data_IF_245557071311
#
_entry.id   IF_245557071311
#
_cell.length_a   1.000
_cell.length_b   1.000
_cell.length_c   1.000
_cell.angle_alpha   90.00
_cell.angle_beta   90.00
_cell.angle_gamma   90.00
#
_symmetry.space_group_name_H-M   'P 1'
#
loop_
_entity.id
_entity.type
_entity.pdbx_description
1 polymer ?
#
# COMPACT_ATOMS: atom_id res chain seq x y z
N UNK A 1 22.87 -70.39 -30.84
CA UNK A 1 23.99 -70.45 -29.97
C UNK A 1 25.40 -69.60 -30.88
N UNK A 2 25.37 -68.50 -29.56
CA UNK A 2 26.87 -67.61 -29.73
C UNK A 2 27.04 -66.26 -30.69
N UNK A 3 26.40 -65.05 -30.58
CA UNK A 3 27.26 -63.89 -31.28
C UNK A 3 28.38 -63.95 -31.20
N UNK A 4 29.34 -62.92 -31.95
CA UNK A 4 30.18 -61.67 -32.04
C UNK A 4 30.14 -61.08 -33.14
N UNK A 5 29.31 -60.14 -33.03
CA UNK A 5 29.88 -58.62 -33.11
C UNK A 5 30.54 -57.87 -34.59
N UNK A 6 29.86 -57.04 -34.72
CA UNK A 6 30.49 -56.47 -36.04
C UNK A 6 30.07 -54.49 -35.58
N UNK A 7 31.45 -54.44 -35.59
CA UNK A 7 31.30 -52.57 -35.18
C UNK A 7 31.05 -51.89 -35.79
N UNK A 8 30.27 -51.18 -35.68
CA UNK A 8 29.82 -49.76 -36.42
C UNK A 8 30.64 -48.81 -35.82
N UNK A 9 31.38 -48.31 -36.28
CA UNK A 9 32.46 -47.23 -36.18
C UNK A 9 30.81 -45.63 -36.82
N UNK A 10 31.17 -44.68 -35.74
CA UNK A 10 30.12 -43.55 -36.52
C UNK A 10 30.61 -42.50 -36.89
N UNK A 11 30.85 -41.96 -37.84
CA UNK A 11 31.55 -40.98 -38.44
C UNK A 11 31.32 -39.92 -37.35
N UNK A 12 33.06 -38.88 -37.48
CA UNK A 12 33.49 -37.83 -36.80
C UNK A 12 33.02 -36.80 -37.14
N UNK A 13 32.79 -36.01 -36.36
CA UNK A 13 32.24 -34.57 -36.09
C UNK A 13 32.35 -33.71 -37.25
N UNK A 14 30.93 -32.70 -37.37
CA UNK A 14 31.18 -31.56 -38.33
C UNK A 14 31.65 -30.19 -37.07
N UNK A 15 32.65 -29.25 -37.23
CA UNK A 15 32.96 -28.72 -36.55
C UNK A 15 31.91 -27.33 -36.03
N UNK A 16 32.00 -26.66 -34.91
CA UNK A 16 30.72 -25.67 -35.08
C UNK A 16 31.41 -24.48 -35.49
N UNK A 17 29.94 -24.14 -36.74
CA UNK A 17 29.71 -22.80 -37.11
C UNK A 17 29.70 -22.11 -36.20
N UNK A 18 30.79 -20.65 -36.41
CA UNK A 18 30.88 -19.64 -35.74
C UNK A 18 29.37 -18.91 -35.62
N UNK A 19 28.90 -18.61 -34.93
CA UNK A 19 27.27 -18.08 -35.11
C UNK A 19 28.06 -16.55 -34.87
N UNK A 20 27.59 -15.51 -35.97
CA UNK A 20 27.50 -13.86 -35.05
C UNK A 20 27.02 -13.51 -34.09
N UNK A 21 27.83 -13.12 -33.03
CA UNK A 21 27.03 -12.20 -31.94
C UNK A 21 25.80 -10.94 -32.72
N UNK A 22 24.91 -11.09 -32.37
CA UNK A 22 23.55 -10.36 -32.65
C UNK A 22 23.15 -9.99 -30.94
N UNK A 23 23.79 -8.69 -30.50
CA UNK A 23 23.44 -8.23 -29.19
C UNK A 23 22.09 -7.96 -29.63
N UNK A 24 20.92 -8.71 -28.62
CA UNK A 24 19.43 -8.08 -28.53
C UNK A 24 19.41 -6.65 -27.72
N UNK A 25 19.80 -5.83 -28.67
CA UNK A 25 19.36 -4.24 -28.02
C UNK A 25 18.66 -4.66 -27.33
N UNK A 26 18.69 -3.80 -25.87
CA UNK A 26 17.85 -4.31 -24.22
C UNK A 26 17.04 -2.91 -24.76
N UNK A 27 15.68 -3.49 -25.18
CA UNK A 27 14.74 -2.10 -25.24
C UNK A 27 14.77 -1.47 -23.90
N UNK A 28 15.13 0.03 -24.25
CA UNK A 28 15.42 0.87 -23.16
C UNK A 28 13.95 0.79 -22.20
N UNK A 29 14.74 0.28 -20.78
CA UNK A 29 13.80 0.39 -20.14
C UNK A 29 12.88 1.65 -19.92
N UNK A 30 11.35 1.47 -20.06
CA UNK A 30 10.68 2.62 -19.71
C UNK A 30 10.59 3.21 -18.56
N UNK A 31 10.39 3.74 -18.36
CA UNK A 31 11.06 5.17 -16.96
C UNK A 31 9.22 4.34 -16.51
N UNK A 32 9.64 3.48 -15.60
CA UNK A 32 8.18 2.97 -14.83
C UNK A 32 7.70 4.65 -13.95
N UNK A 33 6.52 4.54 -14.11
CA UNK A 33 5.88 6.14 -14.25
C UNK A 33 6.54 6.01 -12.31
N UNK A 34 7.10 6.94 -12.16
CA UNK A 34 7.08 7.34 -10.57
C UNK A 34 5.68 7.44 -10.13
N UNK A 35 5.83 6.18 -9.44
CA UNK A 35 4.62 6.54 -8.19
C UNK A 35 4.96 7.77 -7.20
N UNK A 36 4.21 8.65 -7.74
CA UNK A 36 4.45 9.43 -6.83
C UNK A 36 3.58 8.85 -5.67
N UNK A 37 3.87 7.81 -4.84
CA UNK A 37 4.13 8.04 -2.88
C UNK A 37 3.23 8.89 -2.68
N UNK A 38 2.29 9.18 -1.99
CA UNK A 38 2.45 10.81 -1.56
C UNK A 38 2.71 10.47 -0.35
N UNK A 39 4.07 10.67 -0.20
CA UNK A 39 4.55 10.95 1.34
C UNK A 39 4.49 11.91 2.01
N UNK A 40 2.84 11.74 2.44
CA UNK A 40 2.09 13.28 2.61
C UNK A 40 0.80 13.23 3.44
N UNK A 41 0.42 12.28 3.78
CA UNK A 41 -0.85 11.68 4.87
C UNK A 41 0.32 11.57 6.10
N UNK A 42 0.59 12.38 7.26
CA UNK A 42 0.91 12.78 8.40
C UNK A 42 -0.27 13.06 8.87
N UNK A 43 -0.96 11.73 9.47
CA UNK A 43 -2.05 11.84 10.39
C UNK A 43 -1.43 13.30 11.34
N UNK A 44 -2.54 13.77 11.45
CA UNK A 44 -2.09 15.38 12.27
C UNK A 44 -2.31 14.43 14.03
N UNK A 45 -1.15 14.87 14.17
CA UNK A 45 -1.31 14.36 15.92
C UNK A 45 -2.56 15.14 16.43
N UNK A 46 -2.79 15.92 16.57
CA UNK A 46 -3.69 16.58 17.26
C UNK A 46 -5.69 16.07 15.86
N UNK A 47 -6.28 15.09 16.11
CA UNK A 47 -7.58 15.50 15.43
C UNK A 47 -8.45 16.19 15.86
N UNK A 48 -8.96 17.30 15.37
CA UNK A 48 -8.91 18.32 15.82
C UNK A 48 -11.09 17.69 15.80
N UNK A 49 -11.47 18.00 17.07
CA UNK A 49 -13.16 18.02 17.18
C UNK A 49 -13.61 19.13 16.22
N UNK A 50 -14.73 18.62 15.27
CA UNK A 50 -15.28 19.83 14.28
C UNK A 50 -15.50 21.06 15.56
N UNK A 51 -15.36 21.33 17.06
CA UNK A 51 -16.06 22.18 18.27
C UNK A 51 -14.14 22.90 18.01
N UNK A 52 -12.72 22.78 17.47
CA UNK A 52 -11.92 23.18 17.79
C UNK A 52 -11.61 24.11 16.49
N UNK A 53 -12.78 24.62 15.93
CA UNK A 53 -12.21 25.67 14.90
C UNK A 53 -12.75 26.96 15.20
N UNK A 54 -12.56 27.17 16.22
CA UNK A 54 -12.73 28.50 17.29
C UNK A 54 -13.60 29.35 16.55
N UNK A 55 -14.30 29.13 15.45
CA UNK A 55 -15.76 29.36 15.09
C UNK A 55 -16.69 29.10 15.71
N UNK A 56 -17.50 30.16 16.58
CA UNK A 56 -18.61 30.01 16.76
C UNK A 56 -19.77 29.60 15.92
N UNK A 57 -20.24 28.64 15.73
CA UNK A 57 -21.43 28.75 15.27
C UNK A 57 -22.57 29.79 15.34
N UNK A 58 -23.40 30.40 14.65
CA UNK A 58 -24.68 30.65 14.32
C UNK A 58 -25.83 30.05 15.32
N UNK A 59 -26.59 30.46 16.13
CA UNK A 59 -27.16 30.08 16.90
C UNK A 59 -28.34 28.85 16.33
N UNK A 60 -28.61 29.20 15.37
CA UNK A 60 -29.44 27.96 14.32
C UNK A 60 -28.58 26.82 14.11
N UNK A 61 -27.49 26.93 14.51
CA UNK A 61 -26.16 26.18 14.11
C UNK A 61 -26.23 24.66 15.11
N UNK A 62 -26.38 26.12 16.63
CA UNK A 62 -26.31 25.31 17.56
C UNK A 62 -27.45 24.46 18.16
N UNK A 63 -28.73 24.91 17.62
CA UNK A 63 -29.87 24.02 17.94
C UNK A 63 -30.22 23.02 17.17
N UNK A 64 -29.46 22.61 15.75
CA UNK A 64 -29.10 21.86 14.99
C UNK A 64 -28.02 20.70 15.67
N UNK A 65 -27.33 21.32 15.90
CA UNK A 65 -26.19 20.76 16.49
C UNK A 65 -26.75 19.84 17.57
N UNK A 66 -27.61 19.97 18.55
CA UNK A 66 -28.24 19.22 19.72
C UNK A 66 -29.35 17.96 19.07
N UNK A 67 -29.67 18.47 17.85
CA UNK A 67 -31.14 17.21 17.23
C UNK A 67 -30.32 16.52 16.22
N UNK A 68 -28.63 16.24 16.58
CA UNK A 68 -28.29 15.65 15.58
C UNK A 68 -27.74 14.35 16.26
N UNK A 69 -28.69 13.06 15.68
CA UNK A 69 -28.46 11.60 16.22
C UNK A 69 -27.02 11.05 16.75
N UNK A 70 -26.90 10.54 17.68
CA UNK A 70 -25.73 9.88 18.22
C UNK A 70 -25.48 8.67 17.67
N UNK A 71 -24.27 8.15 17.33
CA UNK A 71 -23.72 7.48 16.17
C UNK A 71 -24.60 5.80 16.81
N UNK A 72 -24.88 5.74 15.72
CA UNK A 72 -26.04 4.60 15.83
C UNK A 72 -25.40 3.08 15.87
N UNK A 73 -25.80 2.26 16.16
CA UNK A 73 -24.96 0.76 15.84
C UNK A 73 -25.65 0.20 14.08
N UNK A 74 -24.65 0.06 13.50
CA UNK A 74 -24.43 -0.57 12.44
C UNK A 74 -24.19 -1.90 12.12
N UNK A 75 -25.13 -2.21 11.37
CA UNK A 75 -24.36 -3.89 10.45
C UNK A 75 -23.43 -3.94 9.79
N UNK A 76 -22.96 -5.20 10.41
CA UNK A 76 -21.32 -5.33 9.57
C UNK A 76 -21.53 -6.22 8.10
N UNK A 77 -22.43 -5.24 7.47
CA UNK A 77 -22.06 -5.66 5.96
C UNK A 77 -22.22 -4.33 5.24
N UNK A 78 -21.67 -4.73 4.30
CA UNK A 78 -21.55 -3.38 2.35
C UNK A 78 -22.54 -2.58 2.51
N UNK A 79 -22.11 -1.47 2.74
CA UNK A 79 -23.30 0.06 2.47
C UNK A 79 -23.45 0.04 1.08
N UNK A 80 -24.99 -0.44 0.86
CA UNK A 80 -25.43 -0.04 -0.68
C UNK A 80 -25.28 1.26 -1.08
N UNK A 81 -26.14 2.42 -0.27
CA UNK A 81 -26.02 3.72 -0.54
C UNK A 81 -24.28 4.03 -0.89
N UNK A 82 -24.08 4.61 -2.23
CA UNK A 82 -22.88 5.25 -2.81
C UNK A 82 -22.46 6.62 -1.67
N UNK A 83 -23.28 7.63 -1.09
CA UNK A 83 -22.84 8.36 -0.54
C UNK A 83 -22.62 8.20 0.62
N UNK A 84 -23.66 7.34 1.36
CA UNK A 84 -23.47 6.81 2.83
C UNK A 84 -22.00 6.12 3.09
N UNK A 85 -21.60 5.41 2.13
CA UNK A 85 -20.66 4.89 1.71
C UNK A 85 -19.05 5.42 1.45
N UNK A 86 -18.99 6.52 0.98
CA UNK A 86 -18.13 7.22 0.50
C UNK A 86 -17.71 8.09 2.07
N UNK A 87 -18.38 8.34 2.68
CA UNK A 87 -18.44 9.26 3.69
C UNK A 87 -18.29 8.40 4.76
N UNK A 88 -18.56 7.42 5.33
CA UNK A 88 -18.38 6.16 6.09
C UNK A 88 -16.99 5.48 5.74
N UNK A 89 -16.44 5.67 4.31
CA UNK A 89 -15.18 5.44 4.33
C UNK A 89 -13.79 6.22 4.60
N UNK A 90 -14.44 7.02 4.31
CA UNK A 90 -13.56 8.31 4.86
C UNK A 90 -13.31 8.74 6.62
N UNK A 91 -14.53 8.27 7.07
CA UNK A 91 -14.25 8.42 8.57
C UNK A 91 -13.97 7.43 9.20
N UNK A 92 -13.92 5.98 8.99
CA UNK A 92 -13.12 4.88 9.11
C UNK A 92 -11.71 4.40 9.14
N UNK A 93 -11.31 4.71 7.67
CA UNK A 93 -10.32 5.06 6.83
C UNK A 93 -9.44 5.88 7.90
N UNK A 94 -9.74 7.30 8.22
CA UNK A 94 -9.30 8.12 9.45
C UNK A 94 -9.36 7.53 10.81
N UNK A 95 -10.07 6.73 11.21
CA UNK A 95 -10.44 6.47 12.21
C UNK A 95 -9.23 5.24 12.68
N UNK A 96 -9.19 4.17 11.60
CA UNK A 96 -7.97 2.88 11.39
C UNK A 96 -6.66 3.84 11.39
N UNK A 97 -6.63 4.73 10.44
CA UNK A 97 -5.30 4.93 10.62
C UNK A 97 -4.50 5.97 12.31
N UNK A 98 -5.44 6.68 12.84
CA UNK A 98 -4.98 7.26 13.97
C UNK A 98 -5.06 5.97 15.05
N UNK A 99 -5.63 4.83 14.81
CA UNK A 99 -5.54 3.68 15.95
C UNK A 99 -4.22 3.15 15.57
N UNK A 100 -3.87 2.69 14.41
CA UNK A 100 -2.65 2.37 14.28
C UNK A 100 -1.28 2.83 14.33
N UNK A 101 -1.53 4.56 14.55
CA UNK A 101 -0.92 5.23 14.67
C UNK A 101 -0.19 5.43 16.69
N UNK A 102 -1.73 5.49 16.96
CA UNK A 102 -1.27 4.81 18.41
C UNK A 102 -1.00 4.07 18.98
N UNK A 103 -0.93 2.50 18.02
CA UNK A 103 -0.79 1.10 18.55
C UNK A 103 0.65 1.61 18.49
N UNK A 104 1.47 2.06 17.31
CA UNK A 104 2.51 2.09 16.71
C UNK A 104 3.45 2.84 17.83
N UNK A 105 2.45 3.88 18.77
CA UNK A 105 3.87 4.73 18.82
C UNK A 105 3.52 4.12 20.62
N UNK A 106 2.47 3.72 21.48
CA UNK A 106 1.81 3.26 22.82
C UNK A 106 2.87 1.83 23.22
N UNK A 107 2.76 1.05 22.14
CA UNK A 107 3.37 -0.48 22.16
C UNK A 107 4.65 -0.76 21.59
N UNK A 108 5.30 0.53 20.94
CA UNK A 108 6.16 0.20 19.91
C UNK A 108 6.56 -0.81 18.62
N UNK A 109 5.41 -0.98 18.41
CA UNK A 109 4.95 -2.12 17.60
C UNK A 109 5.27 -1.49 15.96
N UNK A 110 5.94 -2.72 14.96
CA UNK A 110 5.88 -2.37 13.78
C UNK A 110 4.31 -2.64 13.54
N UNK A 111 4.09 -1.39 12.29
CA UNK A 111 2.65 -1.69 11.86
C UNK A 111 2.79 -0.86 10.49
N UNK A 112 1.91 -1.94 9.32
CA UNK A 112 1.82 -1.13 8.15
C UNK A 112 0.32 -1.50 7.53
N UNK A 113 -0.27 -0.37 7.37
CA UNK A 113 -1.58 -0.55 6.24
C UNK A 113 -1.51 -0.49 4.88
N UNK A 114 -2.73 -1.10 3.91
CA UNK A 114 -3.08 -0.90 2.81
C UNK A 114 -4.24 -0.94 2.68
N UNK A 115 -5.31 0.27 1.84
CA UNK A 115 -5.75 0.43 1.93
C UNK A 115 -6.77 1.50 0.78
N UNK A 116 -7.19 0.97 -0.76
CA UNK A 116 -7.51 0.79 -1.81
C UNK A 116 -9.35 1.55 -1.77
N UNK A 117 -9.30 2.78 -2.07
CA UNK A 117 -10.72 3.09 -2.01
C UNK A 117 -11.55 2.32 -3.28
N UNK A 118 -12.69 2.31 -3.48
CA UNK A 118 -13.64 1.63 -4.76
C UNK A 118 -12.65 2.61 -5.99
N UNK A 119 -12.64 3.85 -5.88
CA UNK A 119 -11.93 4.77 -6.82
C UNK A 119 -10.68 4.41 -7.79
N UNK A 120 -10.04 3.44 -7.05
CA UNK A 120 -8.53 3.29 -7.52
C UNK A 120 -7.60 4.11 -6.20
N UNK A 121 -7.39 5.33 -5.63
CA UNK A 121 -6.62 5.43 -4.39
C UNK A 121 -6.17 4.57 -3.72
N UNK A 122 -4.58 5.06 -3.49
CA UNK A 122 -4.49 3.82 -2.73
C UNK A 122 -4.32 5.11 -1.46
N UNK A 123 -4.32 4.76 -0.32
CA UNK A 123 -4.05 4.99 1.16
C UNK A 123 -3.48 3.97 1.53
N UNK A 124 -1.86 4.66 2.76
CA UNK A 124 -1.42 3.65 3.24
C UNK A 124 -0.52 4.55 4.54
N UNK A 125 -0.05 3.89 5.51
CA UNK A 125 0.58 3.54 6.80
C UNK A 125 1.38 3.00 6.86
N UNK A 126 2.71 3.52 7.44
CA UNK A 126 3.69 2.36 7.54
C UNK A 126 4.34 2.99 9.04
N UNK A 127 4.64 2.51 10.01
CA UNK A 127 5.78 2.78 11.36
C UNK A 127 6.50 2.41 10.88
N UNK A 128 8.09 3.62 10.39
CA UNK A 128 9.30 3.07 10.23
C UNK A 128 10.07 3.13 11.95
N UNK A 129 10.27 1.75 11.81
CA UNK A 129 11.54 1.16 13.04
C UNK A 129 12.99 0.94 12.01
N UNK A 130 13.01 1.25 10.51
CA UNK A 130 14.42 0.90 10.21
C UNK A 130 15.10 2.40 10.13
N UNK A 131 14.89 3.35 10.88
CA UNK A 131 16.70 3.95 11.12
C UNK A 131 17.87 2.81 11.70
N UNK A 132 18.62 2.65 10.73
CA UNK A 132 19.65 1.81 10.89
C UNK A 132 20.35 1.74 12.21
N UNK A 133 20.33 0.39 12.82
CA UNK A 133 21.69 0.92 13.82
C UNK A 133 22.94 1.40 13.14
N UNK A 134 23.23 2.27 12.75
CA UNK A 134 24.62 2.74 12.94
C UNK A 134 25.38 2.01 13.31
N UNK A 135 25.72 0.97 13.29
CA UNK A 135 27.24 -0.03 13.86
C UNK A 135 27.85 1.06 13.67
N UNK A 136 28.60 1.77 14.38
CA UNK A 136 29.60 2.68 14.38
C UNK A 136 31.08 1.57 13.84
N UNK A 137 31.08 1.69 12.18
CA UNK A 137 32.24 1.71 11.66
C UNK A 137 32.61 2.88 11.61
N UNK A 138 34.36 2.69 12.20
CA UNK A 138 35.63 3.30 12.86
C UNK A 138 35.21 4.00 14.21
#
# INVERSE_FOLDING_TARGET
>A
MLRVAERRAPPRRRAPVALPSRSPAVPALLPQPARIIPTGFHPPVHFRRRADTGIIPPAEERARASKMPRRGRVELRRIEDRVSRQVRFSKRRAGLFKKAFELSLLCDAEVALLVFSPAGKLYEYASARFGHHPCPLN
#
